data_IF_266011935880
#
_entry.id   IF_266011935880
#
_cell.length_a   1.000
_cell.length_b   1.000
_cell.length_c   1.000
_cell.angle_alpha   90.00
_cell.angle_beta   90.00
_cell.angle_gamma   90.00
#
_symmetry.space_group_name_H-M   'P 1'
#
loop_
_entity.id
_entity.type
_entity.pdbx_description
1 polymer ?
#
# COMPACT_ATOMS: atom_id res chain seq x y z
N UNK A 1 12.61 4.49 -1.45
CA UNK A 1 12.67 5.62 -0.75
C UNK A 1 11.39 5.04 0.24
N UNK A 2 10.31 4.87 -0.24
CA UNK A 2 9.35 4.23 0.60
C UNK A 2 9.01 3.53 1.99
N UNK A 3 9.87 2.53 1.67
CA UNK A 3 10.14 1.52 2.99
C UNK A 3 11.41 2.54 4.50
N UNK A 4 11.77 3.06 3.72
CA UNK A 4 13.22 4.23 4.62
C UNK A 4 12.27 4.84 5.53
N UNK A 5 11.23 5.65 5.00
CA UNK A 5 10.46 6.84 5.26
C UNK A 5 9.40 6.05 6.41
N UNK A 6 8.91 5.15 5.90
CA UNK A 6 7.97 4.55 6.47
C UNK A 6 7.84 4.76 8.18
N UNK A 7 8.46 4.70 8.83
CA UNK A 7 8.65 5.08 10.25
C UNK A 7 7.95 5.84 10.33
N UNK A 8 8.23 7.61 9.68
CA UNK A 8 7.39 8.54 9.75
C UNK A 8 6.15 8.72 10.13
N UNK A 9 5.69 7.59 9.65
CA UNK A 9 3.80 6.95 9.96
C UNK A 9 4.04 5.78 10.81
N UNK A 10 4.98 4.68 10.62
CA UNK A 10 4.35 4.27 11.90
C UNK A 10 4.77 4.31 13.26
N UNK A 11 5.27 4.97 13.52
CA UNK A 11 5.97 5.58 14.47
C UNK A 11 4.72 6.96 15.35
N UNK A 12 4.08 7.49 14.59
CA UNK A 12 2.41 8.15 14.76
C UNK A 12 2.06 7.74 15.97
N UNK A 13 1.90 8.77 16.97
CA UNK A 13 0.57 8.18 18.54
C UNK A 13 -0.66 7.95 17.20
N UNK A 14 -1.05 6.33 17.84
CA UNK A 14 -2.37 5.94 17.24
C UNK A 14 -2.41 5.57 15.80
N UNK A 15 -1.04 4.90 15.42
CA UNK A 15 -0.95 4.19 14.23
C UNK A 15 -1.16 3.02 14.27
N UNK A 16 -1.06 2.35 15.59
CA UNK A 16 -1.34 1.07 15.93
C UNK A 16 -3.09 0.76 16.49
N UNK A 17 -3.41 1.54 16.39
CA UNK A 17 -5.04 1.74 17.21
C UNK A 17 -5.73 1.94 15.09
N UNK A 18 -5.69 2.23 14.38
CA UNK A 18 -5.97 2.04 13.30
C UNK A 18 -6.26 0.71 12.80
N UNK A 19 -7.73 0.64 12.43
CA UNK A 19 -8.20 -1.10 12.29
C UNK A 19 -7.67 -1.93 11.12
N UNK A 20 -7.20 -0.98 10.24
CA UNK A 20 -6.25 -1.09 8.87
C UNK A 20 -4.66 -1.67 9.17
N UNK A 21 -4.54 -1.31 10.49
CA UNK A 21 -3.01 -1.85 10.71
C UNK A 21 -3.07 -3.11 11.43
N UNK A 22 -3.99 -2.89 12.91
CA UNK A 22 -4.77 -4.48 13.34
C UNK A 22 -5.17 -5.21 12.38
N UNK A 23 -6.19 -5.13 11.07
CA UNK A 23 -6.29 -5.84 10.39
C UNK A 23 -5.11 -6.44 9.38
N UNK A 24 -4.10 -6.29 9.21
CA UNK A 24 -3.37 -6.15 8.54
C UNK A 24 -3.02 -6.04 6.68
N UNK A 25 -4.16 -4.68 6.55
CA UNK A 25 -4.66 -4.04 5.81
C UNK A 25 -3.78 -2.84 5.28
N UNK A 26 -2.61 -2.70 4.88
CA UNK A 26 -1.71 -1.62 4.82
C UNK A 26 -0.61 -1.87 3.39
N UNK A 27 -1.41 -1.18 2.45
CA UNK A 27 -0.69 -1.62 1.08
C UNK A 27 0.62 -0.59 0.77
N UNK A 28 1.57 -0.56 0.52
CA UNK A 28 2.80 0.36 -0.34
C UNK A 28 2.49 0.33 -1.55
N UNK A 29 2.56 1.12 -1.94
CA UNK A 29 2.61 1.45 -3.75
C UNK A 29 3.34 2.69 -4.40
N UNK A 30 3.72 2.66 -4.91
CA UNK A 30 4.81 3.23 -6.06
C UNK A 30 3.88 4.95 -6.50
N UNK A 31 4.32 6.05 -5.51
CA UNK A 31 4.06 6.76 -5.70
C UNK A 31 4.67 7.38 -7.18
N UNK A 32 6.08 7.59 -7.58
CA UNK A 32 6.38 7.81 -8.70
C UNK A 32 5.97 7.41 -9.76
N UNK A 33 5.65 6.11 -10.01
CA UNK A 33 5.25 5.33 -11.05
C UNK A 33 3.52 5.60 -11.46
N UNK A 34 2.83 5.91 -10.56
CA UNK A 34 1.68 6.18 -10.28
C UNK A 34 1.08 7.60 -10.23
N UNK A 35 1.20 8.07 -8.90
CA UNK A 35 0.47 8.95 -8.58
C UNK A 35 1.06 10.87 -8.43
N UNK A 36 2.43 10.48 -8.68
CA UNK A 36 2.85 11.62 -8.82
C UNK A 36 3.22 12.49 -10.25
N UNK A 37 2.93 11.86 -11.22
CA UNK A 37 2.70 12.25 -12.45
C UNK A 37 1.09 12.03 -13.15
N UNK A 38 0.24 13.21 -13.62
CA UNK A 38 -0.89 12.99 -14.43
C UNK A 38 -0.48 12.39 -16.06
N UNK A 39 -0.81 11.42 -15.97
CA UNK A 39 -0.19 10.68 -17.59
C UNK A 39 -1.18 9.49 -17.85
N UNK A 40 -0.37 8.79 -18.86
CA UNK A 40 -1.45 7.76 -19.23
C UNK A 40 -1.84 6.57 -18.42
N UNK A 41 -0.73 6.57 -17.49
CA UNK A 41 -0.59 5.64 -16.56
C UNK A 41 -1.79 5.74 -15.30
N UNK A 42 -2.51 6.65 -15.45
CA UNK A 42 -3.48 7.41 -14.27
C UNK A 42 -4.63 6.20 -14.03
N UNK A 43 -4.66 5.35 -15.31
CA UNK A 43 -6.26 4.26 -15.35
C UNK A 43 -5.36 3.20 -14.56
N UNK A 44 -4.24 3.06 -14.71
CA UNK A 44 -3.43 1.90 -14.46
C UNK A 44 -3.35 2.25 -12.63
N UNK A 45 -3.29 3.31 -12.26
CA UNK A 45 -2.92 3.56 -11.08
C UNK A 45 -4.62 3.34 -9.89
N UNK A 46 -5.42 3.89 -10.77
CA UNK A 46 -6.70 3.19 -10.42
C UNK A 46 -6.98 2.01 -10.13
N UNK A 47 -6.65 1.37 -11.15
CA UNK A 47 -6.73 -0.29 -11.01
C UNK A 47 -6.27 -1.14 -9.97
N UNK A 48 -4.79 -0.35 -9.59
CA UNK A 48 -4.01 -0.80 -8.74
C UNK A 48 -4.73 -0.55 -7.29
N UNK A 49 -4.83 0.49 -7.47
CA UNK A 49 -5.99 1.15 -5.92
C UNK A 49 -7.03 0.48 -5.49
N UNK A 50 -7.82 0.21 -6.42
CA UNK A 50 -8.89 -0.52 -6.48
C UNK A 50 -9.45 -1.70 -6.31
N UNK A 51 -7.85 -2.77 -6.23
CA UNK A 51 -7.34 -3.95 -6.19
C UNK A 51 -6.90 -3.85 -4.76
N UNK A 52 -6.67 -2.93 -4.17
CA UNK A 52 -6.41 -2.67 -3.07
C UNK A 52 -7.72 -2.47 -2.00
N UNK A 53 -8.23 -1.90 -2.32
CA UNK A 53 -9.73 -1.70 -1.66
C UNK A 53 -10.90 -2.82 -1.59
N UNK A 54 -10.69 -2.97 -2.91
CA UNK A 54 -11.87 -4.17 -3.09
C UNK A 54 -11.32 -5.73 -3.77
N UNK A 55 -10.27 -5.99 -2.48
CA UNK A 55 -9.53 -7.36 -3.28
C UNK A 55 -10.16 -8.54 -3.46
N UNK A 56 -11.59 -8.81 -3.06
CA UNK A 56 -12.60 -10.06 -3.52
C UNK A 56 -13.56 -9.40 -4.56
N UNK A 57 -13.71 -8.50 -4.76
CA UNK A 57 -14.89 -7.73 -6.28
C UNK A 57 -13.89 -7.22 -7.30
N UNK A 58 -12.75 -6.95 -7.33
CA UNK A 58 -12.07 -6.07 -8.40
C UNK A 58 -10.41 -6.97 -8.22
N UNK A 59 -10.42 -7.50 -9.67
CA UNK A 59 -8.87 -8.15 -10.13
C UNK A 59 -8.58 -7.85 -11.17
N UNK A 60 -7.97 -6.70 -11.28
CA UNK A 60 -7.06 -6.44 -12.20
C UNK A 60 -6.78 -7.22 -13.56
N UNK A 61 -7.20 -7.00 -14.78
CA UNK A 61 -6.27 -7.37 -15.76
C UNK A 61 -5.24 -6.71 -16.80
N UNK A 62 -3.85 -6.61 -16.36
CA UNK A 62 -3.43 -7.56 -15.80
C UNK A 62 -3.08 -7.87 -13.94
N UNK A 63 -3.02 -8.68 -13.98
CA UNK A 63 -3.06 -8.56 -12.61
C UNK A 63 -1.92 -7.89 -11.82
N UNK A 64 -2.60 -7.25 -10.70
CA UNK A 64 -1.10 -6.01 -9.84
C UNK A 64 0.01 -6.91 -9.55
N UNK A 65 1.47 -6.41 -10.56
CA UNK A 65 2.83 -7.09 -10.05
C UNK A 65 3.10 -6.44 -8.73
N UNK A 66 4.26 -7.86 -8.01
CA UNK A 66 4.62 -7.29 -6.58
C UNK A 66 5.30 -5.87 -6.29
N UNK A 67 6.25 -5.59 -7.77
CA UNK A 67 6.49 -4.05 -7.64
C UNK A 67 5.50 -2.64 -7.83
N UNK A 68 4.39 -2.48 -8.22
CA UNK A 68 3.22 -2.22 -8.16
C UNK A 68 2.63 -1.99 -6.91
N UNK A 69 2.38 -3.05 -6.08
CA UNK A 69 1.65 -3.01 -4.85
C UNK A 69 2.48 -4.05 -3.85
N UNK A 70 3.08 -3.67 -2.59
CA UNK A 70 3.26 -4.20 -1.72
C UNK A 70 2.79 -4.44 -0.19
N UNK A 71 2.05 -5.57 0.22
CA UNK A 71 1.76 -5.33 1.80
C UNK A 71 2.26 -5.31 2.35
N UNK A 72 2.39 -4.20 3.71
CA UNK A 72 3.51 -4.13 4.64
C UNK A 72 3.07 -4.97 5.61
N UNK A 73 3.77 -6.24 5.34
CA UNK A 73 3.46 -7.13 6.64
C UNK A 73 3.65 -6.33 8.17
N UNK A 74 3.10 -6.99 8.85
CA UNK A 74 3.53 -6.52 10.40
C UNK A 74 4.55 -6.98 10.49
N UNK A 75 5.63 -6.04 10.90
CA UNK A 75 6.95 -6.47 10.97
C UNK A 75 6.42 -7.36 12.41
N UNK A 76 7.04 -8.12 12.45
CA UNK A 76 7.06 -9.27 13.55
C UNK A 76 8.21 -8.00 14.89
N UNK A 77 7.02 -7.61 15.77
CA UNK A 77 7.57 -7.13 17.03
C UNK A 77 8.69 -7.00 17.40
N UNK A 78 9.82 -6.72 17.00
CA UNK A 78 11.15 -7.01 17.54
C UNK A 78 11.00 -6.77 19.29
N UNK A 79 10.76 -8.17 19.72
CA UNK A 79 11.09 -8.00 21.04
C UNK A 79 11.72 -7.56 22.19
N UNK A 80 11.65 -6.63 23.15
CA UNK A 80 12.19 -5.81 23.75
C UNK A 80 13.98 -5.52 24.16
#
# INVERSE_FOLDING_TARGET
ETRRDLHYLTEQPGWNDLSAVQTQQVALLDGNAYFNRPGPRLYRAIEVLAGVLHPEQLHPDPSVADWERQWLQATESSPV
#
